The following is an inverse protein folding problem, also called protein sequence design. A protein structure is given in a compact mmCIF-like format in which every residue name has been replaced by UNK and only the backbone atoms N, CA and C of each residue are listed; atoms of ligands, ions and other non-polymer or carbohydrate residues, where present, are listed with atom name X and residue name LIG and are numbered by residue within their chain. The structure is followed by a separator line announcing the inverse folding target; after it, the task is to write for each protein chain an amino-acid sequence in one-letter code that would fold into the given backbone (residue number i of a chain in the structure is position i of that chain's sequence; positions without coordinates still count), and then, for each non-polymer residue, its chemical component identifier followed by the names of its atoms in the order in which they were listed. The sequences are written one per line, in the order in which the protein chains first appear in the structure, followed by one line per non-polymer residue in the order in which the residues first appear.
data_IF_524021005046
#
_entry.id   IF_524021005046
#
_cell.length_a   1.000
_cell.length_b   1.000
_cell.length_c   1.000
_cell.angle_alpha   90.00
_cell.angle_beta   90.00
_cell.angle_gamma   90.00
#
_symmetry.space_group_name_H-M   'P 1'
#
loop_
_entity.id
_entity.type
_entity.pdbx_description
1 polymer ?
#
# COMPACT_ATOMS: atom_id res chain seq x y z
N UNK A 1 -102.03 -141.79 32.78
CA UNK A 1 -100.84 -141.85 33.94
C UNK A 1 -99.64 -141.58 32.40
N UNK A 2 -99.09 -141.84 31.82
CA UNK A 2 -98.25 -142.14 31.22
C UNK A 2 -98.26 -140.31 29.79
N UNK A 3 -99.13 -139.85 29.58
CA UNK A 3 -99.60 -138.70 28.76
C UNK A 3 -99.14 -137.91 29.42
N UNK A 4 -99.49 -137.44 31.11
CA UNK A 4 -99.26 -136.37 31.90
C UNK A 4 -97.78 -136.18 32.19
N UNK A 5 -96.85 -137.29 32.69
CA UNK A 5 -95.56 -137.98 32.70
C UNK A 5 -95.08 -136.96 31.67
N UNK A 6 -96.11 -136.96 30.17
CA UNK A 6 -94.98 -136.91 29.01
C UNK A 6 -95.12 -134.91 28.86
N UNK A 7 -96.58 -134.71 28.89
CA UNK A 7 -96.67 -133.22 29.04
C UNK A 7 -95.48 -132.54 29.89
N UNK A 8 -95.56 -133.51 31.30
CA UNK A 8 -94.88 -133.00 32.36
C UNK A 8 -93.19 -132.54 31.59
N UNK A 9 -92.54 -133.57 31.12
CA UNK A 9 -91.52 -133.40 30.37
C UNK A 9 -91.05 -132.61 29.76
N UNK A 10 -92.05 -132.44 28.62
CA UNK A 10 -91.81 -130.99 27.56
C UNK A 10 -92.25 -129.91 28.29
N UNK A 11 -92.93 -129.49 29.56
CA UNK A 11 -93.16 -128.30 29.91
C UNK A 11 -91.89 -128.29 30.75
N UNK A 12 -91.15 -129.27 31.44
CA UNK A 12 -89.95 -129.08 32.03
C UNK A 12 -88.60 -128.46 30.77
N UNK A 13 -88.81 -129.27 29.82
CA UNK A 13 -87.59 -128.94 28.91
C UNK A 13 -88.07 -127.48 28.28
N UNK A 14 -89.39 -127.28 28.04
CA UNK A 14 -89.43 -125.80 27.76
C UNK A 14 -89.30 -124.72 28.78
N UNK A 15 -89.76 -124.88 30.08
CA UNK A 15 -88.58 -124.02 31.22
C UNK A 15 -87.18 -124.00 31.16
N UNK A 16 -87.01 -125.20 30.88
CA UNK A 16 -85.21 -124.92 30.85
C UNK A 16 -84.86 -124.16 29.82
N UNK A 17 -85.54 -124.40 28.89
CA UNK A 17 -85.04 -123.65 27.44
C UNK A 17 -85.29 -122.40 27.47
N UNK A 18 -86.60 -121.63 27.81
CA UNK A 18 -86.96 -120.38 28.72
C UNK A 18 -86.22 -119.89 29.24
N UNK A 19 -85.49 -120.59 30.58
CA UNK A 19 -84.43 -119.85 31.66
C UNK A 19 -83.18 -120.05 30.82
N UNK A 20 -82.84 -120.92 29.86
CA UNK A 20 -81.37 -120.57 29.35
C UNK A 20 -81.67 -119.62 28.45
N UNK A 21 -82.73 -119.15 27.82
CA UNK A 21 -82.49 -117.97 27.14
C UNK A 21 -83.38 -116.52 27.87
N UNK A 22 -83.70 -116.85 29.15
CA UNK A 22 -83.62 -115.73 29.64
C UNK A 22 -82.22 -115.05 30.40
N UNK A 23 -81.29 -116.15 30.75
CA UNK A 23 -80.25 -116.36 31.25
C UNK A 23 -78.88 -115.54 30.20
N UNK A 24 -79.08 -116.11 28.90
CA UNK A 24 -78.27 -115.31 27.89
C UNK A 24 -78.81 -114.17 27.79
N UNK A 25 -80.39 -113.80 27.97
CA UNK A 25 -80.46 -112.40 27.50
C UNK A 25 -80.68 -111.31 28.04
N UNK A 26 -80.14 -111.62 29.75
CA UNK A 26 -79.81 -111.06 30.76
C UNK A 26 -78.13 -111.05 30.82
N UNK A 27 -77.34 -111.90 30.31
CA UNK A 27 -76.12 -111.48 30.26
C UNK A 27 -75.67 -110.69 28.77
N UNK A 28 -76.52 -111.06 28.09
CA UNK A 28 -76.23 -109.58 26.43
C UNK A 28 -77.24 -108.45 26.72
N UNK A 29 -78.05 -108.38 27.87
CA UNK A 29 -78.41 -106.95 28.46
C UNK A 29 -77.78 -106.62 29.67
N UNK A 30 -76.68 -107.16 30.01
CA UNK A 30 -75.48 -106.78 31.04
C UNK A 30 -74.16 -106.26 30.30
N UNK A 31 -73.96 -107.43 29.32
CA UNK A 31 -72.95 -106.71 28.08
C UNK A 31 -73.24 -105.32 27.76
N UNK A 32 -74.40 -105.05 26.91
CA UNK A 32 -75.08 -104.19 26.53
C UNK A 32 -74.70 -103.03 26.97
N UNK A 33 -75.29 -102.99 28.41
CA UNK A 33 -75.34 -101.90 29.28
C UNK A 33 -73.78 -101.51 29.44
N UNK A 34 -72.81 -102.70 29.94
CA UNK A 34 -71.72 -102.42 30.25
C UNK A 34 -71.19 -101.29 29.13
N UNK A 35 -71.67 -101.79 27.62
CA UNK A 35 -70.98 -101.21 26.76
C UNK A 35 -71.18 -99.59 26.47
N UNK A 36 -72.53 -99.33 26.75
CA UNK A 36 -73.15 -98.58 26.83
C UNK A 36 -72.88 -97.15 28.17
N UNK A 37 -72.74 -97.78 28.85
CA UNK A 37 -71.88 -96.99 30.23
C UNK A 37 -70.29 -96.55 30.14
N UNK A 38 -69.74 -97.34 28.80
CA UNK A 38 -68.20 -97.14 28.77
C UNK A 38 -68.15 -96.06 27.52
N UNK A 39 -69.01 -96.20 26.56
CA UNK A 39 -69.47 -95.43 25.31
C UNK A 39 -70.18 -94.09 26.23
N UNK A 40 -70.62 -93.92 26.98
CA UNK A 40 -71.52 -92.58 27.52
C UNK A 40 -69.93 -92.09 28.25
N UNK A 41 -69.04 -92.78 28.85
CA UNK A 41 -68.08 -92.20 29.49
C UNK A 41 -67.07 -91.40 28.81
N UNK A 42 -67.10 -92.00 27.70
CA UNK A 42 -65.88 -91.85 26.59
C UNK A 42 -66.19 -90.99 25.64
N UNK A 43 -67.61 -90.59 25.50
CA UNK A 43 -68.44 -89.35 25.04
C UNK A 43 -68.40 -88.04 25.94
N UNK A 44 -68.60 -88.06 27.39
CA UNK A 44 -68.17 -87.53 28.46
C UNK A 44 -66.65 -86.57 28.35
N UNK A 45 -66.24 -87.81 28.32
CA UNK A 45 -64.70 -87.40 28.13
C UNK A 45 -64.04 -86.26 26.68
N UNK A 46 -63.96 -86.94 25.73
CA UNK A 46 -64.32 -86.16 24.44
C UNK A 46 -65.10 -85.06 24.77
N UNK A 47 -66.44 -85.26 24.90
CA UNK A 47 -67.20 -83.35 25.06
C UNK A 47 -66.17 -82.38 25.81
N UNK A 48 -64.82 -83.12 26.98
CA UNK A 48 -65.09 -81.97 27.79
C UNK A 48 -63.20 -81.56 27.00
N UNK A 49 -62.81 -82.43 26.34
CA UNK A 49 -61.62 -82.33 25.71
C UNK A 49 -61.65 -81.38 24.06
N UNK A 50 -62.55 -81.54 24.04
CA UNK A 50 -63.43 -80.84 22.69
C UNK A 50 -63.60 -79.21 23.10
N UNK A 51 -64.49 -79.66 24.33
CA UNK A 51 -64.33 -77.83 24.79
C UNK A 51 -62.97 -76.88 25.35
N UNK A 52 -62.34 -77.45 25.91
CA UNK A 52 -60.86 -77.77 26.11
C UNK A 52 -60.06 -76.94 25.33
N UNK A 53 -60.35 -77.36 23.96
CA UNK A 53 -59.71 -77.61 22.41
C UNK A 53 -60.17 -76.06 21.99
N UNK A 54 -61.43 -76.03 22.09
CA UNK A 54 -62.47 -74.67 21.74
C UNK A 54 -62.02 -73.69 22.44
N UNK A 55 -62.05 -73.78 23.45
CA UNK A 55 -60.93 -72.46 24.64
C UNK A 55 -59.77 -72.05 24.60
N UNK A 56 -58.73 -73.05 24.09
CA UNK A 56 -57.68 -72.61 24.04
C UNK A 56 -57.41 -72.24 22.13
N UNK A 57 -58.53 -72.70 20.95
CA UNK A 57 -58.48 -72.11 19.75
C UNK A 57 -58.75 -70.56 19.71
N UNK A 58 -59.94 -70.17 20.98
CA UNK A 58 -60.36 -68.71 21.35
C UNK A 58 -59.13 -68.01 21.67
N UNK A 59 -58.50 -68.35 22.53
CA UNK A 59 -57.41 -67.61 23.24
C UNK A 59 -56.32 -67.88 22.52
N UNK A 60 -55.84 -68.27 21.47
CA UNK A 60 -54.68 -68.47 20.24
C UNK A 60 -55.40 -67.63 19.46
N UNK A 61 -56.50 -67.39 18.97
CA UNK A 61 -57.33 -66.59 17.99
C UNK A 61 -56.68 -64.95 18.33
N UNK A 62 -57.64 -64.97 20.07
CA UNK A 62 -57.50 -63.28 20.16
C UNK A 62 -56.23 -63.11 20.48
N UNK A 63 -54.97 -63.86 20.90
CA UNK A 63 -53.32 -63.47 20.85
C UNK A 63 -53.38 -63.53 19.16
N UNK A 64 -53.73 -64.11 18.20
CA UNK A 64 -53.30 -63.52 17.14
C UNK A 64 -53.65 -62.55 16.64
N UNK A 65 -54.93 -61.85 16.89
CA UNK A 65 -55.50 -60.69 16.78
C UNK A 65 -54.60 -59.22 17.54
N UNK A 66 -54.50 -59.57 18.21
CA UNK A 66 -53.35 -58.86 19.37
C UNK A 66 -52.63 -58.50 18.79
N UNK A 67 -51.29 -59.83 18.41
CA UNK A 67 -49.84 -59.38 17.54
C UNK A 67 -50.15 -59.39 15.88
N UNK A 68 -51.09 -59.39 15.50
CA UNK A 68 -51.56 -58.92 14.05
C UNK A 68 -51.58 -57.43 14.15
N UNK A 69 -52.29 -56.58 15.40
CA UNK A 69 -52.40 -55.24 15.32
C UNK A 69 -51.12 -54.64 15.75
N UNK A 70 -50.30 -55.45 16.86
CA UNK A 70 -49.07 -54.91 17.03
C UNK A 70 -47.65 -54.73 15.63
N UNK A 71 -48.30 -55.67 15.17
CA UNK A 71 -47.17 -56.16 13.59
C UNK A 71 -47.43 -54.76 12.49
N UNK A 72 -49.11 -54.36 12.08
CA UNK A 72 -49.68 -53.19 11.53
C UNK A 72 -49.13 -52.18 12.21
N UNK A 73 -48.98 -51.74 13.70
CA UNK A 73 -48.28 -50.40 13.89
C UNK A 73 -47.25 -50.52 13.89
N UNK A 74 -46.05 -51.49 14.03
CA UNK A 74 -44.60 -51.62 14.02
C UNK A 74 -44.59 -51.13 12.35
N UNK A 75 -44.94 -51.93 11.41
CA UNK A 75 -44.84 -51.74 10.61
C UNK A 75 -44.99 -49.98 9.67
N UNK A 76 -46.48 -49.56 9.86
CA UNK A 76 -46.31 -48.00 10.24
C UNK A 76 -45.52 -47.42 10.60
N UNK A 77 -45.29 -47.61 11.87
CA UNK A 77 -44.39 -47.02 12.78
C UNK A 77 -42.33 -46.73 11.55
N UNK A 78 -42.26 -48.19 11.16
CA UNK A 78 -40.79 -48.41 10.39
C UNK A 78 -41.13 -47.38 8.83
N UNK A 79 -42.22 -47.26 8.37
CA UNK A 79 -42.41 -46.73 7.03
C UNK A 79 -42.39 -45.13 7.05
N UNK A 80 -42.88 -44.78 8.15
CA UNK A 80 -42.43 -43.14 8.81
C UNK A 80 -40.99 -42.61 9.01
N UNK A 81 -40.52 -43.86 9.38
CA UNK A 81 -39.19 -43.70 10.10
C UNK A 81 -38.33 -43.81 8.76
N UNK A 82 -38.47 -44.34 8.09
CA UNK A 82 -37.71 -44.11 6.43
C UNK A 82 -37.88 -43.46 5.73
N UNK A 83 -39.33 -43.03 6.04
CA UNK A 83 -39.53 -41.73 5.19
C UNK A 83 -38.87 -40.20 6.31
N UNK A 84 -39.26 -39.95 7.33
CA UNK A 84 -37.68 -39.37 7.74
C UNK A 84 -36.33 -39.25 7.88
N UNK A 85 -35.94 -40.69 7.45
CA UNK A 85 -34.52 -41.08 7.32
C UNK A 85 -34.18 -40.06 5.67
N UNK A 86 -35.03 -40.31 5.02
CA UNK A 86 -34.89 -39.85 3.50
C UNK A 86 -34.86 -38.47 3.44
N UNK A 87 -35.71 -38.02 3.84
CA UNK A 87 -35.58 -36.42 4.42
C UNK A 87 -34.72 -35.91 4.55
N UNK A 88 -34.05 -36.31 6.11
CA UNK A 88 -32.93 -35.95 6.80
C UNK A 88 -31.65 -36.50 5.92
N UNK A 89 -31.51 -37.56 4.96
CA UNK A 89 -30.46 -37.80 4.10
C UNK A 89 -30.26 -36.13 3.00
N UNK A 90 -31.38 -36.52 2.73
CA UNK A 90 -31.79 -35.03 1.50
C UNK A 90 -30.98 -33.78 2.27
N UNK A 91 -31.64 -33.53 3.40
CA UNK A 91 -30.80 -32.16 4.04
C UNK A 91 -29.63 -32.24 4.27
N UNK A 92 -28.97 -33.82 4.52
CA UNK A 92 -27.46 -34.06 4.57
C UNK A 92 -26.36 -33.33 3.65
N UNK A 93 -27.08 -33.83 2.50
CA UNK A 93 -26.86 -33.81 1.19
C UNK A 93 -26.54 -32.22 0.61
N UNK A 94 -27.67 -31.61 1.15
CA UNK A 94 -27.71 -30.42 0.74
C UNK A 94 -27.43 -29.21 1.91
N UNK A 95 -26.87 -29.60 2.69
CA UNK A 95 -25.83 -28.71 3.72
C UNK A 95 -24.80 -29.06 3.56
N UNK A 96 -24.11 -30.14 3.03
CA UNK A 96 -23.22 -30.48 2.59
C UNK A 96 -22.42 -29.99 1.37
N UNK A 97 -22.95 -29.89 0.03
CA UNK A 97 -23.45 -28.67 -0.89
C UNK A 97 -23.09 -27.70 -0.11
N UNK A 98 -23.69 -27.38 0.36
CA UNK A 98 -23.94 -25.89 0.62
C UNK A 98 -22.54 -25.69 1.35
N UNK A 99 -22.04 -26.53 2.33
CA UNK A 99 -20.57 -26.47 3.17
C UNK A 99 -19.22 -26.08 2.43
N UNK A 100 -19.29 -26.76 1.54
CA UNK A 100 -18.38 -27.04 0.58
C UNK A 100 -18.43 -25.54 -0.78
N UNK A 101 -19.31 -25.22 -1.12
CA UNK A 101 -19.71 -23.69 -1.33
C UNK A 101 -19.11 -22.81 -1.10
N UNK A 102 -19.58 -22.97 0.44
CA UNK A 102 -18.68 -21.82 1.09
C UNK A 102 -17.34 -22.23 1.93
N UNK A 103 -17.17 -22.95 2.29
CA UNK A 103 -15.40 -23.24 2.08
C UNK A 103 -14.79 -22.56 0.80
N UNK A 104 -15.22 -22.83 -0.59
CA UNK A 104 -14.65 -22.61 -1.46
C UNK A 104 -14.68 -21.11 -1.81
N UNK A 105 -15.80 -20.06 -1.44
CA UNK A 105 -15.74 -18.69 -1.48
C UNK A 105 -15.08 -18.25 -0.56
N UNK A 106 -14.71 -18.36 0.57
CA UNK A 106 -13.99 -18.63 2.08
C UNK A 106 -12.24 -18.55 1.30
N UNK A 107 -12.13 -19.59 0.61
CA UNK A 107 -10.57 -20.01 0.23
C UNK A 107 -10.30 -18.64 -1.21
N UNK A 108 -11.05 -18.20 -1.71
CA UNK A 108 -11.26 -17.37 -2.64
C UNK A 108 -11.04 -15.80 -2.30
N UNK A 109 -11.76 -15.33 -1.26
CA UNK A 109 -11.70 -14.37 -0.43
C UNK A 109 -10.56 -14.19 0.49
N UNK A 110 -9.89 -15.09 1.06
CA UNK A 110 -8.45 -15.49 1.47
C UNK A 110 -7.23 -14.81 0.62
N UNK A 111 -7.31 -15.49 -0.74
CA UNK A 111 -6.83 -15.31 -1.69
C UNK A 111 -6.40 -13.64 -2.12
N UNK A 112 -7.95 -13.13 -1.61
CA UNK A 112 -7.89 -11.97 -2.26
C UNK A 112 -7.42 -10.84 -1.40
N UNK A 113 -7.77 -11.29 -0.28
CA UNK A 113 -7.34 -10.17 0.79
C UNK A 113 -5.80 -10.29 0.59
N UNK A 114 -5.21 -11.53 0.58
CA UNK A 114 -3.76 -11.74 0.51
C UNK A 114 -2.95 -11.02 -0.57
N UNK A 115 -3.74 -10.68 -1.99
CA UNK A 115 -3.23 -10.08 -2.79
C UNK A 115 -3.15 -8.91 -2.67
N UNK A 116 -4.58 -8.42 -2.20
CA UNK A 116 -4.46 -6.65 -1.86
C UNK A 116 -3.61 -6.83 -0.69
N UNK A 117 -3.31 -7.38 0.21
CA UNK A 117 -2.43 -6.81 1.55
C UNK A 117 -0.67 -6.89 0.83
N UNK A 118 -0.12 -7.12 -0.36
CA UNK A 118 0.68 -7.34 -1.04
C UNK A 118 1.14 -6.21 -1.73
N UNK A 119 -0.04 -5.91 -2.71
CA UNK A 119 -0.65 -4.44 -3.37
C UNK A 119 -0.12 -3.21 -2.52
N UNK A 120 -0.94 -3.35 -1.15
CA UNK A 120 -0.55 -2.08 -0.31
C UNK A 120 0.72 -2.50 0.04
N UNK A 121 1.35 -3.14 0.23
CA UNK A 121 2.36 -2.96 1.26
C UNK A 121 4.06 -2.81 0.16
N UNK A 122 3.41 -3.12 -1.30
CA UNK A 122 4.57 -2.23 -2.27
C UNK A 122 4.26 -0.99 -2.70
N UNK A 123 2.95 -0.49 -2.95
CA UNK A 123 2.60 0.70 -2.81
C UNK A 123 2.84 1.88 -1.44
N UNK A 124 3.03 1.06 -0.23
CA UNK A 124 3.68 1.63 0.94
C UNK A 124 5.01 1.86 0.77
N UNK A 125 5.92 0.76 0.09
CA UNK A 125 7.29 0.85 -0.08
C UNK A 125 7.52 1.71 -1.47
N UNK A 126 6.89 1.91 -2.61
CA UNK A 126 7.47 2.88 -2.82
C UNK A 126 6.91 4.20 -2.80
N UNK A 127 5.75 5.03 -1.69
CA UNK A 127 5.26 5.62 -0.97
C UNK A 127 6.87 6.03 -0.14
N UNK A 128 7.30 5.30 0.74
CA UNK A 128 8.49 6.01 1.73
C UNK A 128 10.07 6.20 0.74
N UNK A 129 10.11 5.44 -0.23
CA UNK A 129 10.82 5.95 -1.23
C UNK A 129 10.95 7.69 -1.78
N UNK A 130 9.55 7.86 -2.49
CA UNK A 130 9.34 8.56 -2.81
C UNK A 130 9.04 9.71 -1.77
N UNK A 131 8.90 10.05 -0.71
CA UNK A 131 9.24 10.82 0.27
C UNK A 131 10.64 11.07 0.87
N UNK A 132 11.66 10.26 0.62
CA UNK A 132 12.73 10.40 1.01
C UNK A 132 13.70 10.83 -0.04
N UNK A 133 13.06 10.48 -1.76
CA UNK A 133 13.59 11.46 -2.92
C UNK A 133 13.22 12.96 -3.07
N UNK A 134 11.71 13.27 -2.40
CA UNK A 134 11.26 14.64 -2.25
C UNK A 134 12.12 15.38 -1.42
N UNK A 135 12.19 14.95 -0.48
CA UNK A 135 13.20 15.62 1.05
C UNK A 135 14.06 15.93 0.58
N UNK A 136 15.15 14.95 -0.36
CA UNK A 136 16.82 15.20 -1.10
C UNK A 136 16.60 16.67 -1.97
N UNK A 137 15.56 16.54 -2.64
CA UNK A 137 15.24 17.03 -4.13
C UNK A 137 14.72 18.94 -3.23
N UNK A 138 13.86 18.61 -2.22
CA UNK A 138 13.57 20.02 -0.94
C UNK A 138 14.99 21.01 -0.66
N UNK A 139 16.08 19.87 -0.19
CA UNK A 139 16.99 19.95 1.01
C UNK A 139 18.22 21.01 -0.58
N UNK A 140 18.01 20.06 -1.48
CA UNK A 140 19.17 20.90 -2.92
C UNK A 140 18.30 22.32 -3.36
N UNK A 141 17.10 22.33 -3.07
CA UNK A 141 16.63 23.37 -3.96
C UNK A 141 16.78 24.42 -2.80
N UNK A 142 16.76 24.56 -1.47
CA UNK A 142 16.91 25.48 -0.14
C UNK A 142 18.52 25.76 -0.57
N UNK A 143 19.40 24.67 -0.76
CA UNK A 143 20.69 25.05 -0.80
C UNK A 143 21.04 26.08 -2.26
N UNK A 144 20.46 25.50 -3.09
CA UNK A 144 20.00 26.73 -4.61
C UNK A 144 19.81 27.92 -4.12
N UNK A 145 18.49 28.04 -3.51
CA UNK A 145 17.95 29.29 -3.30
C UNK A 145 19.02 30.29 -2.42
N UNK A 146 19.44 29.25 -1.24
CA UNK A 146 20.56 30.58 -0.27
C UNK A 146 21.89 31.06 -1.38
N UNK A 147 22.42 30.34 -2.47
CA UNK A 147 23.16 30.39 -3.48
C UNK A 147 22.81 31.48 -4.20
N UNK A 148 21.55 31.54 -4.50
CA UNK A 148 21.09 32.78 -5.40
C UNK A 148 21.09 34.27 -4.81
N UNK A 149 20.56 33.97 -3.46
CA UNK A 149 20.76 35.16 -2.48
C UNK A 149 22.01 35.33 -2.33
N UNK A 150 22.70 35.00 -2.13
CA UNK A 150 24.07 35.14 -1.98
C UNK A 150 25.20 36.08 -3.50
N UNK A 151 24.80 35.40 -4.02
CA UNK A 151 24.95 35.51 -5.64
C UNK A 151 24.17 37.17 -6.16
N UNK A 152 22.87 37.77 -5.70
CA UNK A 152 22.03 38.67 -5.44
C UNK A 152 22.84 39.38 -4.55
N UNK A 153 23.61 39.57 -3.33
CA UNK A 153 24.06 40.31 -2.91
C UNK A 153 25.25 41.11 -3.01
N UNK A 154 26.03 39.97 -3.65
CA UNK A 154 27.26 39.76 -4.25
C UNK A 154 27.08 41.06 -5.69
N UNK A 155 26.47 40.94 -6.28
CA UNK A 155 26.32 41.67 -7.59
C UNK A 155 25.65 42.85 -6.88
N UNK A 156 24.89 43.31 -6.05
CA UNK A 156 24.42 44.72 -5.28
C UNK A 156 25.58 45.24 -5.11
N UNK A 157 26.70 44.73 -4.44
CA UNK A 157 27.90 44.94 -3.65
C UNK A 157 28.93 45.37 -4.68
N UNK A 158 28.84 44.64 -6.16
CA UNK A 158 29.67 44.86 -7.11
C UNK A 158 29.14 45.77 -7.96
N UNK A 159 28.10 46.52 -8.35
CA UNK A 159 27.46 47.27 -8.53
C UNK A 159 27.70 48.42 -8.38
N UNK A 160 27.03 48.95 -6.50
CA UNK A 160 27.87 49.74 -5.78
C UNK A 160 29.37 50.15 -6.10
N UNK A 161 30.28 49.58 -5.92
CA UNK A 161 31.64 49.25 -5.96
C UNK A 161 31.98 50.25 -7.77
N UNK A 162 31.45 49.85 -8.53
CA UNK A 162 31.40 50.08 -9.89
C UNK A 162 30.89 51.28 -10.23
N UNK A 163 29.62 52.07 -8.97
CA UNK A 163 29.18 53.05 -9.60
C UNK A 163 30.21 54.00 -8.45
N UNK A 164 30.67 54.19 -7.84
CA UNK A 164 32.13 54.56 -6.50
C UNK A 164 33.15 54.85 -7.50
N UNK A 165 33.75 54.01 -8.43
CA UNK A 165 34.72 54.04 -9.39
C UNK A 165 34.71 54.43 -10.41
N UNK A 166 33.15 54.77 -11.06
CA UNK A 166 32.70 55.78 -12.57
C UNK A 166 32.70 56.85 -11.62
N UNK A 167 32.48 57.32 -10.69
CA UNK A 167 32.58 59.07 -10.35
C UNK A 167 34.00 59.15 -9.87
N UNK A 168 34.10 58.14 -9.35
CA UNK A 168 36.19 58.73 -9.13
C UNK A 168 36.82 58.97 -10.41
N UNK A 169 36.84 57.86 -11.38
CA UNK A 169 37.30 58.48 -12.75
C UNK A 169 36.88 59.65 -13.60
N UNK A 170 35.73 59.87 -13.38
CA UNK A 170 35.01 61.25 -13.71
C UNK A 170 35.80 62.10 -13.01
N UNK A 171 35.94 61.97 -12.26
CA UNK A 171 37.06 63.45 -11.66
C UNK A 171 38.49 63.11 -11.69
N UNK A 172 38.74 61.84 -11.72
CA UNK A 172 40.68 62.20 -12.44
C UNK A 172 40.40 62.54 -13.75
N UNK A 173 39.34 62.38 -14.23
CA UNK A 173 39.67 62.86 -15.67
C UNK A 173 39.12 64.63 -15.93
N UNK A 174 38.23 65.17 -15.44
CA UNK A 174 38.15 66.34 -14.63
C UNK A 174 39.60 67.07 -14.54
N UNK A 175 40.20 66.38 -13.43
CA UNK A 175 41.78 66.83 -13.07
C UNK A 175 42.46 67.14 -13.95
N UNK A 176 42.34 65.32 -14.85
CA UNK A 176 43.50 65.55 -16.27
C UNK A 176 43.43 67.06 -17.45
N UNK A 177 41.96 67.18 -17.26
CA UNK A 177 41.85 68.03 -18.52
C UNK A 177 41.91 70.00 -18.05
N UNK A 178 41.64 70.10 -16.30
CA UNK A 178 42.29 71.00 -16.03
C UNK A 178 44.18 70.71 -15.89
N UNK A 179 44.59 70.07 -16.04
CA UNK A 179 45.89 69.68 -15.71
C UNK A 179 46.61 69.78 -17.34
N UNK A 180 45.65 69.86 -18.29
CA UNK A 180 46.33 69.73 -19.15
C UNK A 180 46.07 71.42 -20.02
N UNK A 181 44.95 71.82 -19.71
CA UNK A 181 44.56 73.60 -19.83
C UNK A 181 45.80 74.55 -18.98
N UNK A 182 46.16 74.15 -17.87
CA UNK A 182 47.22 74.64 -17.30
C UNK A 182 48.45 74.61 -17.75
N UNK A 183 49.02 73.10 -18.39
CA UNK A 183 50.43 72.79 -19.12
C UNK A 183 50.37 74.04 -20.61
N UNK A 184 49.46 73.77 -21.34
CA UNK A 184 49.04 74.57 -22.25
C UNK A 184 49.22 76.12 -22.15
N UNK A 185 48.78 76.69 -20.86
CA UNK A 185 48.88 77.93 -20.25
C UNK A 185 50.45 78.08 -20.32
N UNK A 186 51.23 77.31 -19.28
CA UNK A 186 52.30 77.55 -19.06
C UNK A 186 53.34 77.39 -20.24
N UNK A 187 52.58 76.73 -21.01
CA UNK A 187 53.77 76.27 -22.45
C UNK A 187 54.01 77.86 -23.23
N UNK A 188 52.69 78.52 -23.44
CA UNK A 188 52.61 79.51 -24.07
C UNK A 188 53.43 80.90 -23.32
N UNK A 189 53.54 81.18 -22.19
CA UNK A 189 53.60 81.84 -20.92
C UNK A 189 55.33 81.54 -21.37
N UNK A 190 55.89 80.29 -21.47
CA UNK A 190 57.33 79.89 -21.59
C UNK A 190 57.86 80.54 -23.03
N UNK A 191 56.90 80.47 -23.96
CA UNK A 191 57.38 80.53 -25.15
C UNK A 191 57.64 82.08 -25.33
N UNK A 192 56.26 82.80 -25.13
CA UNK A 192 56.46 84.26 -24.99
C UNK A 192 57.65 85.17 -24.08
N UNK A 193 58.48 84.44 -22.52
CA UNK A 193 59.23 84.56 -21.91
C UNK A 193 60.69 84.04 -22.69
N UNK A 194 60.72 82.86 -23.17
CA UNK A 194 62.19 82.82 -24.45
C UNK A 194 62.14 83.70 -25.39
N UNK A 195 61.32 84.06 -26.02
CA UNK A 195 61.09 85.03 -27.06
C UNK A 195 61.61 86.51 -26.79
N UNK A 196 60.89 86.63 -25.54
CA UNK A 196 61.45 87.77 -24.53
C UNK A 196 62.94 88.15 -24.37
N UNK A 197 63.30 86.45 -23.63
CA UNK A 197 64.56 86.64 -23.69
C UNK A 197 65.79 86.87 -24.56
N UNK A 198 65.39 85.98 -25.84
CA UNK A 198 65.82 86.01 -26.95
C UNK A 198 66.21 87.54 -27.84
N UNK A 199 65.18 88.64 -27.96
CA UNK A 199 65.35 89.66 -27.66
C UNK A 199 66.42 90.62 -26.91
N UNK A 200 66.21 90.40 -25.70
CA UNK A 200 67.00 91.02 -24.96
C UNK A 200 68.71 90.38 -24.88
N UNK A 201 68.82 89.60 -25.89
CA UNK A 201 69.94 89.14 -26.13
C UNK A 201 70.49 89.20 -27.07
N UNK A 202 69.56 89.94 -28.31
CA UNK A 202 69.57 90.65 -29.19
C UNK A 202 70.00 91.74 -28.94
N UNK A 203 69.42 92.39 -28.05
CA UNK A 203 69.49 93.63 -27.37
C UNK A 203 70.62 94.30 -26.67
N UNK A 204 71.66 93.21 -26.34
CA UNK A 204 72.87 93.27 -25.34
C UNK A 204 73.45 93.11 -26.67
N UNK A 205 73.89 92.35 -27.76
CA UNK A 205 74.65 91.95 -28.57
C UNK A 205 74.94 93.40 -29.58
N UNK A 206 73.80 94.25 -29.75
CA UNK A 206 73.56 95.45 -30.57
C UNK A 206 74.17 96.27 -29.70
N UNK A 207 73.53 96.53 -28.28
CA UNK A 207 74.59 97.77 -27.27
C UNK A 207 76.35 97.56 -26.63
N UNK A 208 76.49 95.97 -27.28
CA UNK A 208 77.89 95.53 -26.85
C UNK A 208 78.60 96.14 -27.99
N UNK A 209 78.12 96.06 -29.34
CA UNK A 209 78.85 96.78 -30.92
C UNK A 209 78.49 97.95 -30.67
N UNK A 210 77.66 99.02 -30.13
CA UNK A 210 77.51 100.26 -29.80
C UNK A 210 78.79 101.03 -28.93
N UNK A 211 78.99 99.68 -28.00
CA UNK A 211 80.34 99.94 -26.64
C UNK A 211 81.48 100.11 -27.60
N UNK A 212 81.69 99.10 -27.97
CA UNK A 212 82.78 98.95 -29.27
C UNK A 212 83.34 100.01 -29.83
N UNK A 213 82.40 100.21 -30.91
CA UNK A 213 82.31 101.95 -31.69
C UNK A 213 82.72 102.87 -30.78
N UNK A 214 81.42 103.05 -29.76
CA UNK A 214 81.80 104.55 -29.04
C UNK A 214 83.16 104.31 -27.81
N UNK A 215 83.61 103.30 -27.67
CA UNK A 215 84.93 103.27 -27.35
C UNK A 215 86.44 103.35 -28.16
N UNK A 216 85.91 103.24 -29.77
CA UNK A 216 86.86 102.84 -30.78
C UNK A 216 86.99 104.83 -31.34
N UNK A 217 85.57 105.69 -31.19
CA UNK A 217 85.27 107.14 -30.91
C UNK A 217 86.09 107.85 -30.23
N UNK A 218 86.08 107.07 -28.88
CA UNK A 218 86.30 107.49 -27.83
C UNK A 218 88.43 107.44 -27.79
N UNK A 219 88.71 106.46 -28.35
CA UNK A 219 90.47 106.10 -28.31
C UNK A 219 90.74 106.96 -29.06
N UNK A 220 89.97 106.93 -30.70
CA UNK A 220 90.33 108.03 -31.91
C UNK A 220 90.33 109.33 -31.05
N UNK A 221 89.22 109.93 -30.69
CA UNK A 221 89.39 111.29 -30.09
C UNK A 221 90.46 111.82 -29.06
N UNK A 222 90.81 110.23 -28.03
CA UNK A 222 92.09 110.44 -27.33
C UNK A 222 93.11 110.85 -28.17
N UNK A 223 93.34 109.88 -28.98
CA UNK A 223 94.45 110.02 -30.29
C UNK A 223 95.07 111.63 -30.69
N UNK A 224 93.73 112.25 -31.03
CA UNK A 224 93.42 113.33 -31.85
C UNK A 224 94.02 114.50 -30.72
N UNK A 225 93.15 113.90 -29.50
CA UNK A 225 93.49 115.69 -28.21
C UNK A 225 95.27 115.30 -27.90
N UNK A 226 95.49 114.10 -27.70
CA UNK A 226 97.25 113.97 -27.27
C UNK A 226 97.68 114.26 -28.80
N UNK A 227 97.70 114.46 -29.79
CA UNK A 227 98.14 114.96 -31.40
C UNK A 227 98.10 116.77 -30.65
N UNK A 228 96.87 116.95 -30.85
CA UNK A 228 96.60 118.62 -30.48
C UNK A 228 97.26 118.94 -29.29
N UNK A 229 97.34 118.24 -28.12
CA UNK A 229 98.33 118.81 -26.89
C UNK A 229 99.37 118.64 -26.75
N UNK A 230 100.51 117.77 -28.26
CA UNK A 230 101.73 117.67 -28.73
C UNK A 230 101.68 118.94 -29.28
N UNK A 231 101.45 119.33 -30.42
CA UNK A 231 100.95 120.42 -30.80
C UNK A 231 101.00 121.75 -30.23
N UNK A 232 99.74 121.95 -29.09
CA UNK A 232 99.79 122.76 -28.28
C UNK A 232 101.21 122.95 -27.13
N UNK A 233 101.61 121.84 -26.92
CA UNK A 233 103.09 121.52 -26.10
C UNK A 233 104.17 122.21 -26.83
N UNK A 234 104.27 121.98 -28.22
CA UNK A 234 105.05 122.37 -29.48
C UNK A 234 105.34 123.87 -29.21
N UNK A 235 103.94 124.33 -29.72
CA UNK A 235 103.49 125.88 -29.94
C UNK A 235 103.90 126.63 -28.58
N UNK A 236 103.85 125.82 -27.46
CA UNK A 236 103.96 126.64 -25.98
C UNK A 236 105.64 126.68 -26.41
N UNK A 237 106.16 125.78 -26.30
CA UNK A 237 108.03 125.63 -26.44
C UNK A 237 108.36 126.58 -27.12
N UNK A 238 107.76 126.54 -28.96
CA UNK A 238 108.10 127.86 -29.41
C UNK A 238 107.79 129.27 -29.07
N UNK A 239 107.25 129.36 -28.10
CA UNK A 239 106.52 130.43 -27.21
C UNK A 239 107.67 130.93 -26.61
N UNK A 240 107.71 129.82 -25.71
CA UNK A 240 109.11 129.81 -24.96
C UNK A 240 110.42 129.80 -25.13
N UNK A 241 111.06 129.80 -26.33
CA UNK A 241 112.07 129.74 -27.08
C UNK A 241 111.98 131.51 -27.71
N UNK A 242 111.05 132.18 -27.76
CA UNK A 242 110.87 133.84 -28.11
C UNK A 242 110.74 134.50 -27.49
#
# INVERSE_FOLDING_TARGET
MEQIKKKMAVLRENLSDAEGRADKAETELKDANERASSAETEVSSLTKELQQIEDELDAAESRLGTITEQLKQAEAQADESERVRKVLENRGMADEERSSQFEAKLAEERDRAERAEREYEEISAKISVLEGELDETESRAEEAEDQVKALEEEVTLVGNNLRSLEVSEGEANKREVDYDDKIRKLETEYTEAEERANQAETRVVDLEKEIDELEGELDNSKTEYAKVKEELDSTMQELNEM
#
